data_IF_743394737150
#
_entry.id   IF_743394737150
#
_cell.length_a   1.000
_cell.length_b   1.000
_cell.length_c   1.000
_cell.angle_alpha   90.00
_cell.angle_beta   90.00
_cell.angle_gamma   90.00
#
_symmetry.space_group_name_H-M   'P 1'
#
loop_
_entity.id
_entity.type
_entity.pdbx_description
1 polymer ?
2 polymer ?
3 branched ?
4 water ?
#
# COMPACT_ATOMS: atom_id res chain seq x y z
N UNK A 1 -33.09 12.83 -15.69
CA UNK A 1 -34.09 13.77 -15.16
C UNK A 1 -35.34 13.02 -14.75
N UNK A 2 -35.79 12.12 -15.61
CA UNK A 2 -37.01 11.38 -15.32
C UNK A 2 -36.77 10.25 -14.33
N UNK A 3 -35.52 9.99 -13.96
CA UNK A 3 -35.23 8.88 -13.06
C UNK A 3 -35.43 9.32 -11.63
N UNK A 4 -36.24 8.62 -10.85
CA UNK A 4 -36.45 9.02 -9.45
C UNK A 4 -35.21 8.74 -8.60
N UNK A 5 -35.11 9.46 -7.49
CA UNK A 5 -33.92 9.32 -6.67
C UNK A 5 -33.96 7.97 -5.97
N UNK A 6 -32.86 7.22 -5.96
CA UNK A 6 -32.84 5.96 -5.20
C UNK A 6 -32.69 6.29 -3.73
N UNK A 7 -32.97 5.29 -2.90
CA UNK A 7 -32.82 5.45 -1.45
C UNK A 7 -31.93 4.33 -0.93
N UNK A 8 -31.28 4.61 0.19
CA UNK A 8 -30.35 3.66 0.82
C UNK A 8 -30.82 3.46 2.24
N UNK A 9 -30.80 2.20 2.69
CA UNK A 9 -31.11 1.86 4.07
C UNK A 9 -30.13 0.80 4.54
N UNK A 10 -30.00 0.64 5.86
CA UNK A 10 -29.10 -0.35 6.45
C UNK A 10 -29.87 -1.22 7.43
N UNK A 11 -29.63 -2.53 7.36
CA UNK A 11 -30.27 -3.50 8.22
C UNK A 11 -29.20 -4.35 8.90
N UNK A 12 -29.26 -4.54 10.22
CA UNK A 12 -30.35 -4.09 11.10
C UNK A 12 -30.31 -2.63 11.51
N UNK A 13 -29.35 -1.84 11.05
CA UNK A 13 -29.30 -0.46 11.48
C UNK A 13 -28.00 0.22 11.11
N UNK A 14 -27.90 1.48 11.52
CA UNK A 14 -26.69 2.28 11.26
C UNK A 14 -25.58 2.04 12.28
N UNK A 15 -25.90 1.47 13.45
CA UNK A 15 -24.92 1.18 14.48
C UNK A 15 -24.74 -0.33 14.54
N UNK A 16 -23.52 -0.78 14.23
CA UNK A 16 -23.19 -2.19 14.15
C UNK A 16 -22.07 -2.45 15.13
N UNK A 17 -22.19 -3.45 16.01
CA UNK A 17 -21.05 -3.82 16.85
C UNK A 17 -19.93 -4.39 16.00
N UNK A 18 -18.70 -4.12 16.44
CA UNK A 18 -17.53 -4.65 15.75
C UNK A 18 -17.68 -6.16 15.58
N UNK A 19 -17.47 -6.61 14.36
CA UNK A 19 -17.52 -8.02 14.04
C UNK A 19 -18.86 -8.50 13.52
N UNK A 20 -19.92 -7.73 13.72
CA UNK A 20 -21.26 -8.13 13.30
C UNK A 20 -21.50 -7.75 11.85
N UNK A 21 -22.63 -8.19 11.31
CA UNK A 21 -23.02 -8.04 9.92
C UNK A 21 -23.82 -6.75 9.73
N UNK A 22 -23.88 -6.28 8.48
CA UNK A 22 -24.74 -5.17 8.08
C UNK A 22 -25.07 -5.35 6.60
N UNK A 23 -26.26 -4.89 6.20
CA UNK A 23 -26.65 -4.94 4.80
C UNK A 23 -27.21 -3.60 4.34
N UNK A 24 -26.63 -3.05 3.28
CA UNK A 24 -27.14 -1.84 2.64
C UNK A 24 -28.11 -2.25 1.56
N UNK A 25 -29.32 -1.70 1.62
CA UNK A 25 -30.41 -1.97 0.68
C UNK A 25 -30.63 -0.71 -0.14
N UNK A 26 -30.43 -0.84 -1.44
CA UNK A 26 -30.61 0.24 -2.40
C UNK A 26 -31.92 0.00 -3.15
N UNK A 27 -32.79 1.00 -3.16
CA UNK A 27 -34.09 0.88 -3.80
C UNK A 27 -34.26 1.95 -4.86
N UNK A 28 -34.77 1.51 -6.01
CA UNK A 28 -35.10 2.37 -7.11
C UNK A 28 -36.34 1.89 -7.85
N UNK A 29 -36.52 2.39 -9.07
CA UNK A 29 -37.68 2.02 -9.88
C UNK A 29 -37.48 0.63 -10.50
N UNK A 30 -38.52 0.14 -11.18
CA UNK A 30 -38.45 -1.16 -11.86
C UNK A 30 -37.56 -1.03 -13.07
N UNK A 31 -36.79 -2.08 -13.35
CA UNK A 31 -35.95 -2.08 -14.51
C UNK A 31 -34.55 -1.56 -14.29
N UNK A 32 -34.10 -1.44 -13.04
CA UNK A 32 -32.73 -1.03 -12.81
C UNK A 32 -31.81 -2.07 -13.44
N UNK A 33 -30.88 -1.61 -14.28
CA UNK A 33 -29.88 -2.52 -14.81
C UNK A 33 -28.79 -2.77 -13.79
N UNK A 34 -28.23 -1.70 -13.22
CA UNK A 34 -27.14 -1.84 -12.28
C UNK A 34 -27.37 -0.91 -11.09
N UNK A 35 -27.13 -1.42 -9.90
CA UNK A 35 -27.00 -0.62 -8.70
C UNK A 35 -25.53 -0.48 -8.35
N UNK A 36 -25.10 0.73 -8.00
CA UNK A 36 -23.73 0.99 -7.56
C UNK A 36 -23.78 1.61 -6.17
N UNK A 37 -23.07 0.98 -5.23
CA UNK A 37 -22.96 1.43 -3.85
C UNK A 37 -21.63 2.16 -3.70
N UNK A 38 -21.72 3.44 -3.41
CA UNK A 38 -20.53 4.28 -3.35
C UNK A 38 -20.18 4.61 -1.91
N UNK A 39 -18.90 4.84 -1.67
CA UNK A 39 -18.46 5.29 -0.33
C UNK A 39 -18.43 6.81 -0.33
N UNK A 40 -17.72 7.40 0.61
CA UNK A 40 -17.62 8.87 0.70
C UNK A 40 -16.99 9.40 -0.59
N UNK A 41 -16.22 8.57 -1.28
CA UNK A 41 -15.63 8.98 -2.56
C UNK A 41 -16.22 8.22 -3.73
N UNK A 42 -16.41 8.93 -4.86
CA UNK A 42 -17.06 8.41 -6.09
C UNK A 42 -16.30 7.22 -6.64
N UNK A 43 -14.99 7.22 -6.50
CA UNK A 43 -14.13 6.17 -7.08
C UNK A 43 -14.07 4.90 -6.24
N UNK A 44 -14.62 4.92 -5.04
CA UNK A 44 -14.68 3.70 -4.21
C UNK A 44 -16.10 3.18 -4.29
N UNK A 45 -16.30 2.11 -5.06
CA UNK A 45 -17.67 1.63 -5.31
C UNK A 45 -17.77 0.13 -5.56
N UNK A 46 -18.99 -0.43 -5.42
CA UNK A 46 -19.24 -1.81 -5.79
C UNK A 46 -20.53 -1.85 -6.58
N UNK A 47 -20.51 -2.55 -7.70
CA UNK A 47 -21.65 -2.66 -8.60
C UNK A 47 -22.30 -4.03 -8.47
N UNK A 48 -23.60 -4.08 -8.76
CA UNK A 48 -24.32 -5.34 -8.80
C UNK A 48 -25.40 -5.24 -9.88
N UNK A 49 -25.55 -6.31 -10.64
CA UNK A 49 -26.67 -6.41 -11.56
C UNK A 49 -27.72 -7.41 -11.09
N UNK A 50 -27.53 -8.09 -9.96
CA UNK A 50 -28.59 -8.91 -9.43
C UNK A 50 -29.54 -7.97 -8.70
N UNK A 51 -30.49 -7.41 -9.45
CA UNK A 51 -31.51 -6.53 -8.92
C UNK A 51 -32.83 -7.30 -8.88
N UNK A 52 -33.46 -7.35 -7.73
CA UNK A 52 -34.68 -8.14 -7.58
C UNK A 52 -35.85 -7.18 -7.57
N UNK A 53 -36.78 -7.36 -8.50
CA UNK A 53 -37.98 -6.54 -8.57
C UNK A 53 -38.92 -7.01 -7.47
N UNK A 54 -39.08 -6.21 -6.42
CA UNK A 54 -39.93 -6.67 -5.32
C UNK A 54 -41.41 -6.46 -5.61
N UNK A 55 -41.75 -5.31 -6.19
CA UNK A 55 -43.11 -4.85 -6.49
C UNK A 55 -43.13 -4.32 -7.91
N UNK A 56 -44.32 -4.17 -8.50
CA UNK A 56 -44.39 -3.67 -9.89
C UNK A 56 -43.79 -2.28 -10.09
N UNK A 57 -43.48 -1.54 -9.02
CA UNK A 57 -42.83 -0.25 -9.18
C UNK A 57 -41.54 -0.08 -8.39
N UNK A 58 -41.08 -1.07 -7.63
CA UNK A 58 -39.90 -0.90 -6.77
C UNK A 58 -38.98 -2.11 -6.83
N UNK A 59 -37.71 -1.86 -7.16
CA UNK A 59 -36.69 -2.90 -7.20
C UNK A 59 -35.55 -2.54 -6.26
N UNK A 60 -34.83 -3.56 -5.84
CA UNK A 60 -33.81 -3.34 -4.84
C UNK A 60 -32.60 -4.20 -5.14
N UNK A 61 -31.51 -3.83 -4.49
CA UNK A 61 -30.26 -4.57 -4.54
C UNK A 61 -29.65 -4.49 -3.16
N UNK A 62 -28.98 -5.57 -2.76
CA UNK A 62 -28.46 -5.69 -1.41
C UNK A 62 -26.94 -5.86 -1.46
N UNK A 63 -26.22 -5.12 -0.62
CA UNK A 63 -24.77 -5.23 -0.48
C UNK A 63 -24.52 -5.55 0.99
N UNK A 64 -23.99 -6.74 1.27
CA UNK A 64 -23.92 -7.19 2.66
C UNK A 64 -22.47 -7.38 3.09
N UNK A 65 -22.12 -6.81 4.24
CA UNK A 65 -20.84 -7.05 4.88
C UNK A 65 -21.06 -8.02 6.04
N UNK A 66 -20.42 -9.19 5.97
CA UNK A 66 -20.63 -10.21 6.99
C UNK A 66 -20.05 -9.79 8.33
N UNK A 67 -18.84 -9.23 8.32
CA UNK A 67 -18.20 -8.85 9.58
C UNK A 67 -17.52 -7.52 9.38
N UNK A 68 -18.06 -6.47 9.98
CA UNK A 68 -17.53 -5.14 9.80
C UNK A 68 -16.31 -4.94 10.68
N UNK A 69 -15.40 -4.09 10.22
CA UNK A 69 -14.31 -3.60 11.05
C UNK A 69 -14.37 -2.08 11.01
N UNK A 70 -13.43 -1.44 11.73
CA UNK A 70 -13.46 0.01 11.85
C UNK A 70 -13.35 0.71 10.49
N UNK A 71 -12.70 0.08 9.51
CA UNK A 71 -12.57 0.67 8.20
C UNK A 71 -13.87 0.73 7.42
N UNK A 72 -14.85 -0.10 7.78
CA UNK A 72 -16.12 -0.03 7.08
C UNK A 72 -16.95 1.17 7.49
N UNK A 73 -16.64 1.78 8.65
CA UNK A 73 -17.40 2.92 9.15
C UNK A 73 -17.34 4.09 8.18
N UNK A 74 -18.44 4.87 8.09
CA UNK A 74 -18.38 6.02 7.23
C UNK A 74 -19.62 6.13 6.36
N UNK A 75 -19.51 6.87 5.27
CA UNK A 75 -20.64 7.16 4.39
C UNK A 75 -20.78 6.19 3.21
N UNK A 76 -22.04 5.87 2.86
CA UNK A 76 -22.45 5.02 1.75
C UNK A 76 -23.65 5.66 1.06
N UNK A 77 -23.79 5.45 -0.25
CA UNK A 77 -24.97 5.96 -0.96
C UNK A 77 -25.20 5.14 -2.22
N UNK A 78 -26.39 5.24 -2.77
CA UNK A 78 -26.75 4.43 -3.93
C UNK A 78 -26.89 5.28 -5.17
N UNK A 79 -26.64 4.64 -6.30
CA UNK A 79 -26.94 5.25 -7.58
C UNK A 79 -27.25 4.11 -8.53
N UNK A 80 -28.17 4.31 -9.45
CA UNK A 80 -28.52 3.22 -10.32
C UNK A 80 -28.47 3.69 -11.76
N UNK A 81 -28.35 2.72 -12.65
CA UNK A 81 -28.26 2.97 -14.08
C UNK A 81 -29.49 2.40 -14.76
N UNK A 82 -30.20 3.24 -15.51
CA UNK A 82 -31.39 2.79 -16.20
C UNK A 82 -31.66 3.68 -17.40
N UNK A 83 -32.08 3.05 -18.50
CA UNK A 83 -32.37 3.75 -19.75
C UNK A 83 -31.21 4.66 -20.19
N UNK A 84 -30.00 4.09 -20.23
CA UNK A 84 -28.80 4.78 -20.73
C UNK A 84 -28.41 6.02 -19.93
N UNK A 85 -28.76 6.07 -18.66
CA UNK A 85 -28.30 7.21 -17.87
C UNK A 85 -28.19 6.80 -16.43
N UNK A 86 -27.19 7.35 -15.77
CA UNK A 86 -27.10 7.21 -14.34
C UNK A 86 -28.16 8.10 -13.73
N UNK A 87 -28.80 7.63 -12.67
CA UNK A 87 -29.68 8.47 -11.89
C UNK A 87 -28.87 9.41 -11.00
N UNK A 88 -29.56 10.37 -10.38
CA UNK A 88 -28.91 11.17 -9.35
C UNK A 88 -28.68 10.30 -8.12
N UNK A 89 -27.64 10.63 -7.36
CA UNK A 89 -27.29 9.82 -6.21
C UNK A 89 -28.31 10.00 -5.10
N UNK A 90 -28.44 8.98 -4.27
CA UNK A 90 -29.18 9.10 -3.03
C UNK A 90 -28.41 9.91 -1.99
N UNK A 91 -29.08 10.24 -0.91
CA UNK A 91 -28.42 10.87 0.22
C UNK A 91 -27.43 9.88 0.86
N UNK A 92 -26.38 10.42 1.49
CA UNK A 92 -25.41 9.60 2.20
C UNK A 92 -26.01 9.07 3.49
N UNK A 93 -25.55 7.88 3.86
CA UNK A 93 -25.92 7.16 5.06
C UNK A 93 -24.65 6.90 5.84
N UNK A 94 -24.61 7.24 7.13
CA UNK A 94 -23.43 7.03 7.97
C UNK A 94 -23.54 5.71 8.71
N UNK A 95 -22.56 4.85 8.52
CA UNK A 95 -22.45 3.59 9.26
C UNK A 95 -21.53 3.81 10.44
N UNK A 96 -22.03 3.51 11.62
CA UNK A 96 -21.27 3.61 12.85
C UNK A 96 -21.00 2.21 13.33
N UNK A 97 -19.72 1.90 13.59
CA UNK A 97 -19.29 0.62 14.15
C UNK A 97 -18.80 0.86 15.57
N UNK A 98 -19.24 0.02 16.50
CA UNK A 98 -18.89 0.20 17.90
C UNK A 98 -18.16 -1.04 18.41
N UNK B 12 32.67 -10.96 -27.56
CA UNK B 12 31.80 -10.92 -28.74
C UNK B 12 30.43 -11.54 -28.49
N UNK B 13 30.38 -12.87 -28.31
CA UNK B 13 29.09 -13.57 -28.16
C UNK B 13 28.37 -13.12 -26.90
N UNK B 14 29.11 -12.95 -25.79
CA UNK B 14 28.46 -12.52 -24.56
C UNK B 14 28.20 -11.02 -24.48
N UNK B 15 28.71 -10.20 -25.39
CA UNK B 15 28.21 -8.84 -25.48
C UNK B 15 26.92 -8.74 -26.26
N UNK B 16 26.74 -9.60 -27.27
CA UNK B 16 25.43 -9.65 -27.89
C UNK B 16 24.40 -10.08 -26.87
N UNK B 17 24.85 -10.88 -25.89
CA UNK B 17 23.98 -11.33 -24.82
C UNK B 17 23.66 -10.20 -23.87
N UNK B 18 24.69 -9.51 -23.36
CA UNK B 18 24.44 -8.38 -22.46
C UNK B 18 23.72 -7.25 -23.19
N UNK B 19 23.98 -7.07 -24.49
CA UNK B 19 23.23 -6.09 -25.25
C UNK B 19 21.74 -6.43 -25.34
N UNK B 20 21.43 -7.71 -25.51
CA UNK B 20 20.04 -8.10 -25.70
C UNK B 20 19.25 -7.94 -24.41
N UNK B 21 19.83 -8.33 -23.28
CA UNK B 21 19.14 -8.14 -22.01
C UNK B 21 19.19 -6.69 -21.56
N UNK B 22 20.18 -5.89 -21.98
CA UNK B 22 20.08 -4.46 -21.68
C UNK B 22 18.90 -3.82 -22.40
N UNK B 23 18.63 -4.23 -23.65
CA UNK B 23 17.48 -3.69 -24.35
C UNK B 23 16.17 -4.16 -23.76
N UNK B 24 16.09 -5.44 -23.38
CA UNK B 24 14.87 -5.92 -22.76
C UNK B 24 14.62 -5.24 -21.42
N UNK B 25 15.68 -5.01 -20.64
CA UNK B 25 15.54 -4.29 -19.38
C UNK B 25 15.05 -2.88 -19.60
N UNK B 26 15.57 -2.18 -20.63
CA UNK B 26 15.10 -0.81 -20.83
C UNK B 26 13.63 -0.80 -21.29
N UNK B 27 13.18 -1.81 -22.03
CA UNK B 27 11.77 -1.84 -22.39
C UNK B 27 10.88 -2.12 -21.19
N UNK B 28 11.20 -3.15 -20.42
CA UNK B 28 10.43 -3.44 -19.22
C UNK B 28 10.41 -2.24 -18.31
N UNK B 29 11.57 -1.57 -18.15
CA UNK B 29 11.62 -0.39 -17.30
C UNK B 29 10.70 0.71 -17.80
N UNK B 30 10.62 0.88 -19.13
CA UNK B 30 9.75 1.92 -19.66
C UNK B 30 8.28 1.64 -19.37
N UNK B 31 7.83 0.40 -19.60
CA UNK B 31 6.40 0.18 -19.34
C UNK B 31 6.13 0.20 -17.85
N UNK B 32 7.09 -0.22 -17.03
CA UNK B 32 6.83 -0.26 -15.61
C UNK B 32 6.72 1.15 -15.09
N UNK B 33 7.65 2.02 -15.47
CA UNK B 33 7.55 3.40 -15.08
C UNK B 33 6.24 4.03 -15.52
N UNK B 34 5.81 3.74 -16.75
CA UNK B 34 4.57 4.35 -17.24
C UNK B 34 3.35 3.89 -16.43
N UNK B 35 3.29 2.60 -16.08
CA UNK B 35 2.17 2.09 -15.29
C UNK B 35 2.20 2.61 -13.87
N UNK B 36 3.40 2.72 -13.30
CA UNK B 36 3.55 3.22 -11.95
C UNK B 36 3.16 4.69 -11.86
N UNK B 37 3.63 5.48 -12.81
CA UNK B 37 3.34 6.92 -12.81
C UNK B 37 1.90 7.22 -13.18
N UNK B 38 1.25 6.36 -13.96
CA UNK B 38 -0.12 6.67 -14.37
C UNK B 38 -1.16 6.07 -13.44
N UNK B 39 -0.91 4.86 -12.93
CA UNK B 39 -1.85 4.18 -12.05
C UNK B 39 -1.42 4.21 -10.59
N UNK B 40 -0.21 4.68 -10.29
CA UNK B 40 0.24 4.78 -8.90
C UNK B 40 0.14 3.43 -8.22
N UNK B 41 0.54 2.43 -8.99
CA UNK B 41 0.57 1.02 -8.50
C UNK B 41 2.01 0.50 -8.60
N UNK B 42 2.41 -0.40 -7.70
CA UNK B 42 3.77 -0.99 -7.70
C UNK B 42 3.66 -2.50 -7.91
N UNK B 43 2.47 -3.04 -7.77
CA UNK B 43 2.28 -4.50 -7.86
C UNK B 43 1.09 -4.80 -8.77
N UNK B 44 1.16 -5.89 -9.53
CA UNK B 44 0.05 -6.32 -10.38
C UNK B 44 -0.14 -7.82 -10.27
N UNK B 45 -1.37 -8.26 -10.11
CA UNK B 45 -1.70 -9.70 -10.12
C UNK B 45 -0.90 -10.45 -9.08
N UNK B 46 -0.74 -9.88 -7.90
CA UNK B 46 -0.11 -10.64 -6.81
C UNK B 46 1.39 -10.63 -6.82
N UNK B 47 1.98 -9.81 -7.65
CA UNK B 47 3.45 -9.84 -7.75
C UNK B 47 3.94 -8.47 -8.17
N UNK B 48 5.22 -8.22 -7.98
CA UNK B 48 5.83 -6.93 -8.34
C UNK B 48 5.74 -6.76 -9.83
N UNK B 49 5.76 -5.52 -10.29
CA UNK B 49 5.63 -5.27 -11.74
C UNK B 49 6.86 -5.82 -12.45
N UNK B 50 8.03 -5.81 -11.79
CA UNK B 50 9.17 -6.45 -12.45
C UNK B 50 8.95 -7.96 -12.55
N UNK B 51 8.46 -8.56 -11.48
CA UNK B 51 8.12 -9.99 -11.49
C UNK B 51 6.96 -10.27 -12.43
N UNK B 52 6.03 -9.33 -12.53
CA UNK B 52 4.87 -9.48 -13.40
C UNK B 52 5.30 -9.56 -14.86
N UNK B 53 6.29 -8.77 -15.25
CA UNK B 53 6.80 -8.73 -16.62
C UNK B 53 7.87 -9.75 -16.97
N UNK B 54 8.18 -10.69 -16.07
CA UNK B 54 9.00 -11.82 -16.47
C UNK B 54 8.19 -12.84 -17.29
N UNK B 55 6.89 -12.98 -16.99
CA UNK B 55 6.03 -13.98 -17.63
C UNK B 55 5.22 -13.45 -18.82
N UNK B 56 4.87 -12.18 -18.83
CA UNK B 56 4.04 -11.61 -19.89
C UNK B 56 4.77 -10.52 -20.66
N UNK B 57 4.39 -10.39 -21.93
CA UNK B 57 5.10 -9.50 -22.84
C UNK B 57 4.95 -8.05 -22.40
N UNK B 58 5.96 -7.25 -22.76
CA UNK B 58 6.01 -5.86 -22.39
C UNK B 58 5.05 -4.98 -23.18
N UNK B 59 4.48 -5.48 -24.28
CA UNK B 59 3.52 -4.72 -25.10
C UNK B 59 2.17 -5.42 -25.21
N UNK B 60 1.86 -6.33 -24.29
CA UNK B 60 0.63 -7.13 -24.33
C UNK B 60 -0.52 -6.34 -23.69
N UNK B 61 -1.08 -5.41 -24.47
CA UNK B 61 -2.06 -4.49 -23.93
C UNK B 61 -3.22 -5.25 -23.27
N UNK B 62 -3.67 -6.34 -23.88
CA UNK B 62 -4.85 -7.04 -23.38
C UNK B 62 -4.60 -7.65 -22.01
N UNK B 63 -3.47 -8.31 -21.84
CA UNK B 63 -3.22 -8.98 -20.56
C UNK B 63 -3.06 -7.98 -19.43
N UNK B 64 -2.30 -6.92 -19.68
CA UNK B 64 -2.08 -5.94 -18.63
C UNK B 64 -3.39 -5.22 -18.30
N UNK B 65 -4.17 -4.86 -19.32
CA UNK B 65 -5.41 -4.15 -19.06
C UNK B 65 -6.38 -5.03 -18.27
N UNK B 66 -6.43 -6.32 -18.58
CA UNK B 66 -7.31 -7.19 -17.82
C UNK B 66 -6.84 -7.34 -16.38
N UNK B 67 -5.53 -7.43 -16.17
CA UNK B 67 -5.02 -7.54 -14.80
C UNK B 67 -5.25 -6.26 -14.00
N UNK B 68 -5.09 -5.11 -14.64
CA UNK B 68 -5.32 -3.85 -13.96
C UNK B 68 -6.80 -3.70 -13.63
N UNK B 69 -7.68 -4.10 -14.56
CA UNK B 69 -9.12 -4.05 -14.33
C UNK B 69 -9.50 -4.93 -13.16
N UNK B 70 -8.99 -6.14 -13.12
CA UNK B 70 -9.34 -7.06 -12.04
C UNK B 70 -8.87 -6.50 -10.71
N UNK B 71 -7.67 -5.92 -10.67
CA UNK B 71 -7.13 -5.33 -9.43
C UNK B 71 -7.95 -4.11 -9.00
N UNK B 72 -8.31 -3.25 -9.96
CA UNK B 72 -9.10 -2.05 -9.63
C UNK B 72 -10.46 -2.45 -9.08
N UNK B 73 -11.10 -3.45 -9.66
CA UNK B 73 -12.36 -3.88 -9.09
C UNK B 73 -12.15 -4.43 -7.68
N UNK B 74 -11.03 -5.12 -7.46
CA UNK B 74 -10.83 -5.75 -6.15
C UNK B 74 -10.36 -4.79 -5.05
N UNK B 75 -9.67 -3.70 -5.37
CA UNK B 75 -9.06 -2.88 -4.33
C UNK B 75 -9.73 -1.52 -4.13
N UNK B 76 -10.80 -1.23 -4.88
CA UNK B 76 -11.49 0.05 -4.78
C UNK B 76 -12.98 -0.19 -4.60
N UNK B 77 -13.35 -1.06 -3.67
CA UNK B 77 -14.73 -1.49 -3.52
C UNK B 77 -15.37 -0.90 -2.27
N UNK B 78 -16.70 -1.09 -2.18
CA UNK B 78 -17.48 -0.57 -1.07
C UNK B 78 -17.42 -1.49 0.16
N UNK B 79 -17.09 -2.76 -0.03
CA UNK B 79 -17.06 -3.75 1.06
C UNK B 79 -15.78 -3.73 1.89
N UNK B 80 -14.63 -3.45 1.27
CA UNK B 80 -13.34 -3.77 1.91
C UNK B 80 -12.98 -2.92 3.11
N UNK B 81 -13.58 -1.75 3.26
CA UNK B 81 -13.25 -0.87 4.37
C UNK B 81 -12.21 0.19 3.97
N UNK B 82 -11.03 0.11 4.56
CA UNK B 82 -10.04 1.14 4.31
C UNK B 82 -9.22 0.81 3.07
N UNK B 83 -9.10 1.77 2.15
CA UNK B 83 -8.31 1.55 0.95
C UNK B 83 -7.01 2.29 1.14
N UNK B 84 -5.91 1.54 1.21
CA UNK B 84 -4.61 2.14 1.47
C UNK B 84 -4.18 3.04 0.32
N UNK B 85 -4.39 2.56 -0.92
CA UNK B 85 -3.99 3.24 -2.18
C UNK B 85 -5.15 3.98 -2.85
N UNK B 86 -5.48 5.17 -2.37
CA UNK B 86 -6.53 6.01 -2.99
C UNK B 86 -6.16 6.47 -4.41
N UNK B 87 -4.91 6.77 -4.68
CA UNK B 87 -4.49 7.31 -5.99
C UNK B 87 -4.82 6.37 -7.13
N UNK B 88 -4.67 5.08 -6.91
CA UNK B 88 -5.05 4.07 -7.91
C UNK B 88 -6.54 4.13 -8.20
N UNK B 89 -7.37 4.19 -7.16
CA UNK B 89 -8.81 4.28 -7.38
C UNK B 89 -9.20 5.61 -8.00
N UNK B 90 -8.45 6.66 -7.69
CA UNK B 90 -8.69 8.01 -8.20
C UNK B 90 -8.62 8.06 -9.73
N UNK B 91 -7.93 7.09 -10.35
CA UNK B 91 -7.84 7.00 -11.80
C UNK B 91 -9.21 6.85 -12.44
N UNK B 92 -10.17 6.26 -11.72
CA UNK B 92 -11.53 6.17 -12.24
C UNK B 92 -12.09 7.54 -12.58
N UNK B 93 -11.65 8.57 -11.84
CA UNK B 93 -12.12 9.92 -12.15
C UNK B 93 -11.43 10.46 -13.39
N UNK B 94 -10.17 10.11 -13.60
CA UNK B 94 -9.48 10.53 -14.79
C UNK B 94 -10.11 9.90 -16.03
N UNK B 95 -10.42 8.61 -15.98
CA UNK B 95 -10.99 7.92 -17.13
C UNK B 95 -12.49 8.08 -17.24
N UNK B 96 -13.10 9.03 -16.51
CA UNK B 96 -14.54 9.26 -16.49
C UNK B 96 -15.30 7.95 -16.27
N UNK B 97 -14.82 7.18 -15.29
CA UNK B 97 -15.46 5.92 -14.95
C UNK B 97 -16.44 6.10 -13.78
N UNK B 98 -16.32 7.18 -13.02
CA UNK B 98 -17.22 7.37 -11.90
C UNK B 98 -18.58 7.76 -12.44
N UNK B 99 -19.63 7.37 -11.72
CA UNK B 99 -20.97 7.61 -12.22
C UNK B 99 -21.25 9.09 -12.24
N UNK B 100 -21.80 9.59 -13.33
CA UNK B 100 -22.16 11.00 -13.42
C UNK B 100 -23.64 11.01 -13.79
N UNK B 101 -24.52 11.57 -12.96
CA UNK B 101 -25.96 11.48 -13.26
C UNK B 101 -26.28 12.06 -14.62
N UNK B 102 -27.17 11.38 -15.34
CA UNK B 102 -27.64 11.84 -16.62
C UNK B 102 -26.87 11.36 -17.83
N UNK B 103 -25.74 10.69 -17.63
CA UNK B 103 -24.93 10.24 -18.74
C UNK B 103 -24.86 8.73 -18.83
N UNK B 104 -24.39 8.27 -19.98
CA UNK B 104 -24.33 6.87 -20.31
C UNK B 104 -23.16 6.16 -19.61
N UNK B 105 -23.27 4.84 -19.55
CA UNK B 105 -22.31 4.01 -18.84
C UNK B 105 -20.95 4.03 -19.53
N UNK B 106 -19.88 4.08 -18.73
CA UNK B 106 -18.52 3.93 -19.23
C UNK B 106 -17.91 2.70 -18.56
N UNK B 107 -17.61 1.67 -19.34
CA UNK B 107 -17.03 0.47 -18.75
C UNK B 107 -15.57 0.65 -18.42
N UNK B 108 -15.21 0.19 -17.24
CA UNK B 108 -13.88 0.37 -16.67
C UNK B 108 -12.82 -0.33 -17.50
N UNK B 109 -13.09 -1.57 -17.90
CA UNK B 109 -12.13 -2.36 -18.67
C UNK B 109 -11.76 -1.64 -19.97
N UNK B 110 -12.74 -1.07 -20.64
CA UNK B 110 -12.50 -0.36 -21.91
C UNK B 110 -11.66 0.90 -21.69
N UNK B 111 -11.96 1.68 -20.68
CA UNK B 111 -11.17 2.89 -20.42
C UNK B 111 -9.74 2.52 -20.04
N UNK B 112 -9.57 1.45 -19.26
CA UNK B 112 -8.25 1.01 -18.90
C UNK B 112 -7.49 0.58 -20.14
N UNK B 113 -8.17 -0.13 -21.05
CA UNK B 113 -7.57 -0.59 -22.30
C UNK B 113 -7.08 0.59 -23.11
N UNK B 114 -7.90 1.62 -23.25
CA UNK B 114 -7.44 2.79 -23.98
C UNK B 114 -6.24 3.45 -23.32
N UNK B 115 -6.26 3.51 -21.98
CA UNK B 115 -5.15 4.13 -21.28
C UNK B 115 -3.86 3.34 -21.49
N UNK B 116 -3.94 2.01 -21.33
CA UNK B 116 -2.77 1.18 -21.49
C UNK B 116 -2.25 1.26 -22.91
N UNK B 117 -3.16 1.43 -23.87
CA UNK B 117 -2.74 1.58 -25.25
C UNK B 117 -1.86 2.81 -25.39
N UNK B 118 -2.33 3.93 -24.84
CA UNK B 118 -1.50 5.13 -24.92
C UNK B 118 -0.16 4.93 -24.22
N UNK B 119 -0.17 4.28 -23.06
CA UNK B 119 1.07 4.15 -22.30
C UNK B 119 2.11 3.29 -23.02
N UNK B 120 1.69 2.19 -23.64
CA UNK B 120 2.65 1.37 -24.36
C UNK B 120 3.15 2.09 -25.60
N UNK B 121 2.27 2.87 -26.25
CA UNK B 121 2.76 3.62 -27.40
C UNK B 121 3.79 4.64 -26.94
N UNK B 122 3.57 5.25 -25.78
CA UNK B 122 4.50 6.25 -25.27
C UNK B 122 5.84 5.61 -24.88
N UNK B 123 5.80 4.42 -24.29
CA UNK B 123 7.05 3.77 -23.91
C UNK B 123 7.87 3.41 -25.15
N UNK B 124 7.24 2.77 -26.13
CA UNK B 124 7.97 2.45 -27.35
C UNK B 124 8.40 3.73 -28.07
N UNK B 125 7.59 4.80 -27.95
CA UNK B 125 8.00 6.09 -28.51
C UNK B 125 9.29 6.52 -27.86
N UNK B 126 9.49 6.18 -26.59
CA UNK B 126 10.79 6.45 -25.99
C UNK B 126 11.85 5.67 -26.76
N UNK B 127 11.52 4.41 -27.09
CA UNK B 127 12.47 3.56 -27.85
C UNK B 127 12.59 4.07 -29.30
N UNK C 1 28.23 5.60 29.11
CA UNK C 1 27.57 6.78 29.74
C UNK C 1 27.84 8.00 28.87
N UNK C 2 29.10 8.32 28.64
CA UNK C 2 29.47 9.48 27.80
C UNK C 2 29.91 8.95 26.45
N UNK C 3 29.09 9.16 25.43
CA UNK C 3 29.49 8.74 24.07
C UNK C 3 29.75 10.00 23.27
N UNK C 4 30.92 10.15 22.67
CA UNK C 4 31.23 11.33 21.91
C UNK C 4 30.34 11.44 20.66
N UNK C 5 30.21 12.64 20.13
CA UNK C 5 29.27 12.85 19.01
C UNK C 5 29.89 12.38 17.70
N UNK C 6 29.16 11.62 16.86
CA UNK C 6 29.71 11.11 15.60
C UNK C 6 29.77 12.20 14.55
N UNK C 7 30.47 11.91 13.46
CA UNK C 7 30.60 12.84 12.37
C UNK C 7 30.23 12.16 11.05
N UNK C 8 29.79 12.96 10.08
CA UNK C 8 29.39 12.48 8.76
C UNK C 8 30.20 13.20 7.69
N UNK C 9 30.60 12.46 6.64
CA UNK C 9 31.27 13.02 5.47
C UNK C 9 30.72 12.35 4.23
N UNK C 10 30.91 13.00 3.06
CA UNK C 10 30.50 12.41 1.79
C UNK C 10 31.66 12.49 0.81
N UNK C 11 31.88 11.40 0.06
CA UNK C 11 32.94 11.31 -0.93
C UNK C 11 32.31 10.91 -2.26
N UNK C 12 32.66 11.57 -3.37
CA UNK C 12 33.75 12.54 -3.37
C UNK C 12 33.36 13.92 -2.85
N UNK C 13 32.08 14.11 -2.51
CA UNK C 13 31.58 15.38 -2.05
C UNK C 13 30.07 15.32 -1.95
N UNK C 14 29.51 16.46 -1.53
CA UNK C 14 28.07 16.58 -1.28
C UNK C 14 27.22 16.86 -2.53
N UNK C 15 27.82 17.30 -3.63
CA UNK C 15 27.11 17.56 -4.88
C UNK C 15 27.53 16.50 -5.89
N UNK C 16 26.57 15.68 -6.32
CA UNK C 16 26.82 14.52 -7.16
C UNK C 16 26.00 14.64 -8.43
N UNK C 17 26.58 14.46 -9.62
CA UNK C 17 25.78 14.35 -10.84
C UNK C 17 24.93 13.08 -10.88
N UNK C 18 23.76 13.21 -11.51
CA UNK C 18 22.86 12.08 -11.70
C UNK C 18 23.61 10.90 -12.29
N UNK C 19 23.43 9.73 -11.65
CA UNK C 19 24.02 8.51 -12.12
C UNK C 19 25.36 8.20 -11.49
N UNK C 20 26.00 9.17 -10.85
CA UNK C 20 27.30 8.92 -10.26
C UNK C 20 27.15 8.35 -8.84
N UNK C 21 28.29 7.96 -8.26
CA UNK C 21 28.29 7.33 -6.94
C UNK C 21 28.50 8.38 -5.85
N UNK C 22 28.15 8.00 -4.62
CA UNK C 22 28.56 8.79 -3.46
C UNK C 22 28.65 7.82 -2.28
N UNK C 23 29.55 8.12 -1.33
CA UNK C 23 29.71 7.29 -0.15
C UNK C 23 29.66 8.20 1.07
N UNK C 24 28.82 7.83 2.04
CA UNK C 24 28.74 8.48 3.34
C UNK C 24 29.69 7.75 4.26
N UNK C 25 30.53 8.50 4.94
CA UNK C 25 31.49 7.98 5.89
C UNK C 25 31.08 8.46 7.26
N UNK C 26 30.73 7.52 8.14
CA UNK C 26 30.34 7.84 9.52
C UNK C 26 31.51 7.50 10.42
N UNK C 27 31.97 8.47 11.20
CA UNK C 27 33.13 8.25 12.05
C UNK C 27 32.71 8.46 13.50
N UNK C 28 33.11 7.54 14.36
CA UNK C 28 32.89 7.63 15.78
C UNK C 28 34.04 7.02 16.57
N UNK C 29 33.80 6.72 17.84
CA UNK C 29 34.85 6.18 18.70
C UNK C 29 35.06 4.68 18.45
N UNK C 30 36.05 4.12 19.15
CA UNK C 30 36.29 2.68 19.13
C UNK C 30 35.17 1.98 19.87
N UNK C 31 34.81 0.79 19.41
CA UNK C 31 33.83 0.00 20.11
C UNK C 31 32.40 0.23 19.69
N UNK C 32 32.16 0.91 18.57
CA UNK C 32 30.79 1.06 18.10
C UNK C 32 30.22 -0.31 17.77
N UNK C 33 29.05 -0.60 18.31
CA UNK C 33 28.36 -1.82 17.91
C UNK C 33 27.65 -1.65 16.58
N UNK C 34 26.88 -0.57 16.43
CA UNK C 34 26.15 -0.40 15.19
C UNK C 34 26.26 1.02 14.70
N UNK C 35 26.47 1.19 13.40
CA UNK C 35 26.33 2.51 12.79
C UNK C 35 25.04 2.57 12.00
N UNK C 36 24.29 3.67 12.16
CA UNK C 36 23.03 3.90 11.43
C UNK C 36 23.12 5.21 10.67
N UNK C 37 22.78 5.15 9.38
CA UNK C 37 22.68 6.31 8.51
C UNK C 37 21.20 6.65 8.34
N UNK C 38 20.80 7.84 8.81
CA UNK C 38 19.42 8.29 8.79
C UNK C 38 19.21 9.39 7.75
N UNK C 39 18.00 9.41 7.16
CA UNK C 39 17.61 10.48 6.26
C UNK C 39 17.01 11.64 7.08
N UNK C 40 16.61 12.72 6.40
CA UNK C 40 15.86 13.78 7.07
C UNK C 40 14.63 13.18 7.74
N UNK C 41 14.11 12.12 7.15
CA UNK C 41 13.02 11.36 7.71
C UNK C 41 13.65 10.21 8.48
N UNK C 42 13.74 10.37 9.80
CA UNK C 42 14.34 9.38 10.68
C UNK C 42 13.88 7.95 10.42
N UNK C 43 12.67 7.75 9.86
CA UNK C 43 12.22 6.37 9.69
C UNK C 43 12.82 5.71 8.46
N UNK C 44 13.59 6.43 7.68
CA UNK C 44 14.33 5.86 6.57
C UNK C 44 15.78 5.84 6.99
N UNK C 45 16.34 4.65 7.17
CA UNK C 45 17.70 4.54 7.66
C UNK C 45 18.26 3.20 7.22
N UNK C 46 19.58 3.08 7.36
CA UNK C 46 20.31 1.86 7.06
C UNK C 46 21.30 1.60 8.17
N UNK C 47 21.36 0.35 8.62
CA UNK C 47 22.23 -0.10 9.70
C UNK C 47 23.40 -0.90 9.16
N UNK C 48 24.50 -0.85 9.89
CA UNK C 48 25.62 -1.74 9.60
C UNK C 48 26.33 -2.08 10.90
N UNK C 49 26.78 -3.32 10.98
CA UNK C 49 27.64 -3.79 12.05
C UNK C 49 29.06 -4.01 11.57
N UNK C 50 29.32 -3.80 10.28
CA UNK C 50 30.66 -3.78 9.69
C UNK C 50 31.23 -2.42 10.04
N UNK C 51 31.83 -2.33 11.22
CA UNK C 51 32.50 -1.13 11.69
C UNK C 51 34.00 -1.42 11.73
N UNK C 52 34.78 -0.57 11.07
CA UNK C 52 36.21 -0.77 10.89
C UNK C 52 37.00 0.22 11.75
N UNK C 53 37.87 -0.31 12.61
CA UNK C 53 38.68 0.55 13.46
C UNK C 53 39.78 1.18 12.62
N UNK C 54 39.70 2.51 12.44
CA UNK C 54 40.73 3.24 11.71
C UNK C 54 41.92 3.57 12.59
N UNK C 55 41.67 3.97 13.83
CA UNK C 55 42.66 4.41 14.81
C UNK C 55 42.39 3.75 16.14
N UNK C 56 43.36 3.73 17.05
CA UNK C 56 43.10 3.15 18.38
C UNK C 56 41.98 3.86 19.13
N UNK C 57 41.53 5.02 18.65
CA UNK C 57 40.41 5.74 19.25
C UNK C 57 39.28 6.04 18.26
N UNK C 58 39.34 5.53 17.02
CA UNK C 58 38.34 5.88 16.01
C UNK C 58 37.95 4.69 15.16
N UNK C 59 36.64 4.53 14.96
CA UNK C 59 36.04 3.53 14.09
C UNK C 59 35.14 4.23 13.08
N UNK C 60 34.91 3.58 11.96
CA UNK C 60 34.12 4.19 10.91
C UNK C 60 33.30 3.12 10.20
N UNK C 61 32.28 3.59 9.48
CA UNK C 61 31.42 2.78 8.64
C UNK C 61 31.11 3.57 7.38
N UNK C 62 30.94 2.87 6.26
CA UNK C 62 30.74 3.48 4.95
C UNK C 62 29.45 2.99 4.32
N UNK C 63 28.71 3.92 3.75
CA UNK C 63 27.44 3.64 3.06
C UNK C 63 27.55 4.21 1.64
N UNK C 64 27.45 3.35 0.65
CA UNK C 64 27.69 3.79 -0.70
C UNK C 64 26.43 3.62 -1.53
N UNK C 65 26.04 4.69 -2.24
CA UNK C 65 24.99 4.66 -3.26
C UNK C 65 25.69 4.62 -4.60
N UNK C 66 25.44 3.56 -5.37
CA UNK C 66 26.18 3.30 -6.60
C UNK C 66 25.88 4.31 -7.68
N UNK C 67 24.59 4.64 -7.88
CA UNK C 67 24.17 5.53 -8.93
C UNK C 67 23.06 6.43 -8.37
N UNK C 68 23.36 7.69 -8.18
CA UNK C 68 22.46 8.61 -7.53
C UNK C 68 21.37 9.04 -8.51
N UNK C 69 20.14 9.21 -7.99
CA UNK C 69 19.03 9.81 -8.72
C UNK C 69 18.43 10.93 -7.86
N UNK C 70 17.41 11.59 -8.41
CA UNK C 70 16.80 12.73 -7.74
C UNK C 70 16.21 12.37 -6.38
N UNK C 71 15.78 11.12 -6.19
CA UNK C 71 15.22 10.73 -4.91
C UNK C 71 16.23 10.63 -3.79
N UNK C 72 17.52 10.48 -4.13
CA UNK C 72 18.55 10.40 -3.10
C UNK C 72 18.87 11.77 -2.51
N UNK C 73 18.47 12.87 -3.16
CA UNK C 73 18.77 14.21 -2.63
C UNK C 73 18.13 14.40 -1.26
N UNK C 74 18.80 15.19 -0.43
CA UNK C 74 18.22 15.54 0.86
C UNK C 74 19.26 15.46 1.95
N UNK C 75 18.78 15.36 3.19
CA UNK C 75 19.62 15.38 4.37
C UNK C 75 19.96 13.96 4.82
N UNK C 76 21.19 13.78 5.31
CA UNK C 76 21.67 12.51 5.85
C UNK C 76 22.48 12.78 7.11
N UNK C 77 22.44 11.85 8.06
CA UNK C 77 23.21 12.00 9.28
C UNK C 77 23.54 10.62 9.85
N UNK C 78 24.50 10.59 10.77
CA UNK C 78 24.96 9.35 11.41
C UNK C 78 24.61 9.33 12.88
N UNK C 79 24.40 8.11 13.37
CA UNK C 79 24.20 7.85 14.78
C UNK C 79 24.69 6.44 15.04
N UNK C 80 25.25 6.25 16.23
CA UNK C 80 25.84 4.95 16.58
C UNK C 80 25.33 4.38 17.90
N UNK C 81 25.36 3.07 17.98
CA UNK C 81 24.96 2.36 19.18
C UNK C 81 26.19 1.71 19.79
N UNK C 82 26.42 2.06 21.05
CA UNK C 82 27.55 1.57 21.86
C UNK C 82 27.15 1.66 23.33
N UNK C 83 27.63 0.75 24.16
CA UNK C 83 27.33 0.71 25.59
C UNK C 83 25.82 0.71 25.82
N UNK C 84 25.13 -0.18 25.10
CA UNK C 84 23.71 -0.43 25.27
C UNK C 84 22.90 0.85 25.17
N UNK C 85 23.49 1.88 24.55
CA UNK C 85 22.90 3.25 24.52
C UNK C 85 23.05 3.86 23.13
N UNK C 86 21.97 4.41 22.56
CA UNK C 86 22.13 5.14 21.28
C UNK C 86 22.88 6.43 21.54
N UNK C 87 23.64 6.87 20.57
CA UNK C 87 24.38 8.13 20.70
C UNK C 87 23.53 9.28 20.20
N UNK C 88 23.97 10.50 20.45
CA UNK C 88 23.31 11.62 19.82
C UNK C 88 23.78 11.74 18.37
N UNK C 89 22.91 12.31 17.55
CA UNK C 89 23.14 12.37 16.10
C UNK C 89 24.26 13.32 15.71
N UNK C 90 24.89 12.99 14.60
CA UNK C 90 25.81 13.93 13.98
C UNK C 90 25.02 15.06 13.31
N UNK C 91 25.74 16.11 12.92
CA UNK C 91 25.13 17.17 12.15
C UNK C 91 24.66 16.64 10.80
N UNK C 92 23.59 17.24 10.27
CA UNK C 92 23.10 16.83 8.98
C UNK C 92 24.06 17.27 7.89
N UNK C 93 24.09 16.49 6.82
CA UNK C 93 24.84 16.73 5.60
C UNK C 93 23.85 16.71 4.46
N UNK C 94 23.89 17.71 3.59
CA UNK C 94 22.97 17.77 2.48
C UNK C 94 23.59 17.21 1.21
N UNK C 95 22.95 16.21 0.63
CA UNK C 95 23.34 15.70 -0.67
C UNK C 95 22.49 16.40 -1.73
N UNK C 96 23.17 17.04 -2.68
CA UNK C 96 22.57 17.76 -3.81
C UNK C 96 22.92 16.96 -5.05
N UNK C 97 21.93 16.54 -5.82
CA UNK C 97 22.18 15.82 -7.07
C UNK C 97 21.85 16.78 -8.20
N UNK C 98 22.79 16.84 -9.14
CA UNK C 98 22.66 17.76 -10.26
C UNK C 98 22.76 17.01 -11.58
N UNK C 99 22.41 17.69 -12.65
CA UNK C 99 22.50 17.10 -13.99
C UNK C 99 23.78 17.41 -14.73
N UNK C 100 23.83 17.01 -16.00
CA UNK C 100 25.00 17.24 -16.87
C UNK C 100 25.19 18.75 -17.05
N UNK C 101 24.10 19.50 -17.06
CA UNK C 101 24.17 20.98 -17.18
C UNK C 101 24.78 21.59 -15.93
N UNK C 102 24.91 20.84 -14.84
CA UNK C 102 25.46 21.33 -13.53
C UNK C 102 24.37 22.15 -12.86
N UNK C 103 23.15 22.04 -13.35
CA UNK C 103 22.02 22.71 -12.68
C UNK C 103 21.36 21.67 -11.78
N UNK C 104 21.13 22.01 -10.51
CA UNK C 104 20.46 21.12 -9.53
C UNK C 104 19.27 20.46 -10.19
N UNK C 105 19.23 19.14 -10.13
CA UNK C 105 18.14 18.41 -10.77
C UNK C 105 17.05 18.15 -9.77
N UNK D 16 -22.63 -26.09 16.04
CA UNK D 16 -21.64 -25.05 16.30
C UNK D 16 -20.66 -24.92 15.13
N UNK D 17 -20.86 -25.72 14.08
CA UNK D 17 -19.92 -25.75 12.96
C UNK D 17 -19.95 -24.47 12.15
N UNK D 18 -21.15 -24.00 11.76
CA UNK D 18 -21.31 -22.83 10.89
C UNK D 18 -20.63 -21.66 11.59
N UNK D 19 -20.66 -21.76 12.91
CA UNK D 19 -19.95 -20.80 13.71
C UNK D 19 -18.46 -20.81 13.49
N UNK D 20 -17.86 -21.99 13.28
CA UNK D 20 -16.42 -22.03 13.09
C UNK D 20 -16.01 -21.35 11.79
N UNK D 21 -16.81 -21.52 10.73
CA UNK D 21 -16.42 -21.00 9.43
C UNK D 21 -16.67 -19.50 9.33
N UNK D 22 -17.76 -19.03 9.95
CA UNK D 22 -17.99 -17.59 10.00
C UNK D 22 -16.98 -16.90 10.90
N UNK D 23 -16.61 -17.52 12.03
CA UNK D 23 -15.63 -16.92 12.90
C UNK D 23 -14.26 -16.85 12.27
N UNK D 24 -13.90 -17.88 11.49
CA UNK D 24 -12.61 -17.85 10.80
C UNK D 24 -12.57 -16.74 9.77
N UNK D 25 -13.66 -16.57 9.02
CA UNK D 25 -13.67 -15.45 8.08
C UNK D 25 -13.55 -14.12 8.82
N UNK D 26 -14.24 -13.99 9.95
CA UNK D 26 -14.17 -12.73 10.67
C UNK D 26 -12.78 -12.49 11.25
N UNK D 27 -12.06 -13.55 11.62
CA UNK D 27 -10.70 -13.39 12.12
C UNK D 27 -9.75 -12.92 11.04
N UNK D 28 -9.81 -13.54 9.86
CA UNK D 28 -8.99 -13.06 8.74
C UNK D 28 -9.33 -11.61 8.38
N UNK D 29 -10.64 -11.28 8.30
CA UNK D 29 -11.06 -9.94 7.92
C UNK D 29 -10.60 -8.91 8.94
N UNK D 30 -10.61 -9.28 10.22
CA UNK D 30 -10.08 -8.42 11.26
C UNK D 30 -8.58 -8.22 11.11
N UNK D 31 -7.83 -9.28 10.83
CA UNK D 31 -6.38 -9.08 10.77
C UNK D 31 -6.00 -8.28 9.52
N UNK D 32 -6.76 -8.42 8.45
CA UNK D 32 -6.48 -7.66 7.25
C UNK D 32 -6.75 -6.18 7.49
N UNK D 33 -7.93 -5.89 8.06
CA UNK D 33 -8.23 -4.52 8.40
C UNK D 33 -7.21 -3.92 9.36
N UNK D 34 -6.80 -4.69 10.36
CA UNK D 34 -5.84 -4.17 11.34
C UNK D 34 -4.50 -3.87 10.67
N UNK D 35 -4.07 -4.70 9.73
CA UNK D 35 -2.81 -4.38 9.06
C UNK D 35 -2.92 -3.12 8.20
N UNK D 36 -4.09 -2.91 7.59
CA UNK D 36 -4.23 -1.66 6.84
C UNK D 36 -4.26 -0.46 7.76
N UNK D 37 -4.99 -0.54 8.87
CA UNK D 37 -5.13 0.65 9.72
C UNK D 37 -3.84 0.94 10.47
N UNK D 38 -3.09 -0.08 10.89
CA UNK D 38 -1.93 0.23 11.74
C UNK D 38 -0.61 0.23 10.98
N UNK D 39 -0.44 -0.62 9.97
CA UNK D 39 0.80 -0.65 9.22
C UNK D 39 0.66 0.01 7.85
N UNK D 40 -0.56 0.36 7.45
CA UNK D 40 -0.80 1.10 6.22
C UNK D 40 -0.22 0.41 4.99
N UNK D 41 -0.42 -0.90 4.92
CA UNK D 41 -0.02 -1.70 3.76
C UNK D 41 -1.27 -2.43 3.27
N UNK D 42 -1.26 -2.80 1.97
CA UNK D 42 -2.32 -3.56 1.30
C UNK D 42 -1.81 -4.86 0.72
N UNK D 43 -0.50 -5.03 0.81
CA UNK D 43 0.14 -6.19 0.19
C UNK D 43 1.38 -6.62 0.96
N UNK D 44 1.79 -7.87 0.80
CA UNK D 44 3.04 -8.38 1.36
C UNK D 44 3.80 -9.06 0.23
N UNK D 45 4.91 -8.44 -0.18
CA UNK D 45 5.71 -8.86 -1.34
C UNK D 45 4.84 -9.12 -2.56
N UNK D 46 3.91 -8.21 -2.80
CA UNK D 46 3.09 -8.25 -4.04
C UNK D 46 1.76 -8.91 -3.84
N UNK D 47 1.69 -9.89 -2.95
CA UNK D 47 0.42 -10.61 -2.75
C UNK D 47 -0.48 -9.77 -1.86
N UNK D 48 -1.74 -9.61 -2.27
CA UNK D 48 -2.69 -8.83 -1.51
C UNK D 48 -2.92 -9.48 -0.16
N UNK D 49 -3.31 -8.66 0.81
CA UNK D 49 -3.53 -9.15 2.16
C UNK D 49 -4.58 -10.25 2.18
N UNK D 50 -5.62 -10.12 1.38
CA UNK D 50 -6.65 -11.15 1.35
C UNK D 50 -6.09 -12.42 0.73
N UNK D 51 -5.34 -12.30 -0.36
CA UNK D 51 -4.73 -13.48 -0.94
C UNK D 51 -3.63 -14.03 -0.06
N UNK D 52 -2.98 -13.19 0.74
CA UNK D 52 -1.95 -13.69 1.64
C UNK D 52 -2.53 -14.57 2.73
N UNK D 53 -3.69 -14.20 3.28
CA UNK D 53 -4.26 -14.93 4.40
C UNK D 53 -5.16 -16.08 3.97
N UNK D 54 -5.28 -16.35 2.66
CA UNK D 54 -5.94 -17.57 2.23
C UNK D 54 -5.06 -18.78 2.50
N UNK D 55 -3.76 -18.62 2.40
CA UNK D 55 -2.83 -19.72 2.56
C UNK D 55 -2.25 -19.82 3.97
N UNK D 56 -2.10 -18.71 4.68
CA UNK D 56 -1.58 -18.72 6.03
C UNK D 56 -2.62 -18.20 7.01
N UNK D 57 -2.64 -18.78 8.20
CA UNK D 57 -3.67 -18.47 9.18
C UNK D 57 -3.55 -17.04 9.72
N UNK D 58 -4.70 -16.49 10.10
CA UNK D 58 -4.83 -15.12 10.60
C UNK D 58 -4.31 -14.95 12.02
N UNK D 59 -3.96 -16.05 12.69
CA UNK D 59 -3.41 -15.97 14.04
C UNK D 59 -1.98 -16.48 14.08
N UNK D 60 -1.34 -16.59 12.92
CA UNK D 60 0.04 -17.06 12.86
C UNK D 60 0.98 -15.85 13.03
N UNK D 61 1.19 -15.49 14.29
CA UNK D 61 1.93 -14.29 14.64
C UNK D 61 3.34 -14.31 14.02
N UNK D 62 4.03 -15.45 14.06
CA UNK D 62 5.42 -15.46 13.64
C UNK D 62 5.57 -15.17 12.15
N UNK D 63 4.77 -15.84 11.32
CA UNK D 63 4.90 -15.55 9.89
C UNK D 63 4.46 -14.13 9.54
N UNK D 64 3.38 -13.62 10.16
CA UNK D 64 2.96 -12.27 9.84
C UNK D 64 4.03 -11.27 10.25
N UNK D 65 4.55 -11.43 11.45
CA UNK D 65 5.59 -10.54 11.92
C UNK D 65 6.81 -10.63 11.03
N UNK D 66 7.17 -11.83 10.59
CA UNK D 66 8.34 -11.97 9.75
C UNK D 66 8.13 -11.32 8.38
N UNK D 67 6.95 -11.51 7.81
CA UNK D 67 6.70 -10.97 6.48
C UNK D 67 6.59 -9.47 6.53
N UNK D 68 6.22 -8.93 7.67
CA UNK D 68 6.23 -7.48 7.76
C UNK D 68 7.65 -6.98 7.92
N UNK D 69 8.42 -7.67 8.75
CA UNK D 69 9.77 -7.22 9.05
C UNK D 69 10.63 -7.19 7.80
N UNK D 70 10.56 -8.25 6.99
CA UNK D 70 11.31 -8.26 5.74
C UNK D 70 10.87 -7.16 4.78
N UNK D 71 9.56 -6.88 4.70
CA UNK D 71 9.11 -5.82 3.80
C UNK D 71 9.59 -4.46 4.27
N UNK D 72 9.60 -4.24 5.59
CA UNK D 72 10.01 -2.95 6.12
C UNK D 72 11.49 -2.67 5.88
N UNK D 73 12.35 -3.63 6.20
CA UNK D 73 13.77 -3.38 6.01
C UNK D 73 14.08 -3.18 4.53
N UNK D 74 13.37 -3.91 3.67
CA UNK D 74 13.62 -3.83 2.24
C UNK D 74 13.10 -2.53 1.62
N UNK D 75 12.06 -1.91 2.20
CA UNK D 75 11.44 -0.76 1.58
C UNK D 75 11.67 0.55 2.30
N UNK D 76 12.37 0.55 3.44
CA UNK D 76 12.50 1.75 4.27
C UNK D 76 13.95 2.04 4.64
N UNK D 77 14.83 2.00 3.65
CA UNK D 77 16.25 2.18 3.87
C UNK D 77 16.69 3.54 3.35
N UNK D 78 17.93 3.86 3.63
CA UNK D 78 18.48 5.15 3.25
C UNK D 78 18.99 5.20 1.83
N UNK D 79 19.27 4.05 1.22
CA UNK D 79 19.90 4.11 -0.09
C UNK D 79 18.90 4.36 -1.19
N UNK D 80 17.67 3.90 -0.98
CA UNK D 80 16.66 3.86 -2.02
C UNK D 80 16.21 5.27 -2.37
N UNK D 81 16.38 5.67 -3.63
CA UNK D 81 15.90 6.99 -4.01
C UNK D 81 14.40 7.12 -3.83
N UNK D 82 13.63 6.32 -4.56
CA UNK D 82 12.18 6.38 -4.49
C UNK D 82 11.68 5.37 -3.44
N UNK D 83 10.88 5.85 -2.50
CA UNK D 83 10.35 5.04 -1.40
C UNK D 83 8.89 4.73 -1.73
N UNK D 84 8.55 3.45 -1.84
CA UNK D 84 7.23 3.07 -2.35
C UNK D 84 6.12 3.52 -1.41
N UNK D 85 6.21 3.16 -0.12
CA UNK D 85 5.18 3.50 0.86
C UNK D 85 5.78 4.19 2.09
N UNK D 86 5.67 5.51 2.14
CA UNK D 86 6.23 6.23 3.27
C UNK D 86 5.43 6.04 4.55
N UNK D 87 4.10 5.89 4.47
CA UNK D 87 3.35 5.71 5.72
C UNK D 87 3.71 4.40 6.40
N UNK D 88 3.98 3.36 5.63
CA UNK D 88 4.44 2.12 6.23
C UNK D 88 5.75 2.32 7.00
N UNK D 89 6.70 3.05 6.41
CA UNK D 89 7.95 3.25 7.15
C UNK D 89 7.73 4.11 8.39
N UNK D 90 6.76 5.04 8.35
CA UNK D 90 6.51 5.89 9.51
C UNK D 90 6.08 5.10 10.74
N UNK D 91 5.60 3.86 10.55
CA UNK D 91 5.27 3.03 11.68
C UNK D 91 6.49 2.82 12.59
N UNK D 92 7.70 2.89 12.01
CA UNK D 92 8.90 2.79 12.82
C UNK D 92 8.94 3.87 13.89
N UNK D 93 8.42 5.05 13.60
CA UNK D 93 8.38 6.08 14.62
C UNK D 93 7.27 5.81 15.63
N UNK D 94 6.19 5.17 15.18
CA UNK D 94 5.12 4.80 16.12
C UNK D 94 5.58 3.72 17.08
N UNK D 95 6.24 2.68 16.56
CA UNK D 95 6.70 1.57 17.39
C UNK D 95 8.02 1.88 18.08
N UNK D 96 8.42 3.14 18.10
CA UNK D 96 9.67 3.58 18.76
C UNK D 96 10.88 2.76 18.28
N UNK D 97 10.98 2.57 16.97
CA UNK D 97 12.11 1.85 16.38
C UNK D 97 13.20 2.79 15.88
N UNK D 98 12.90 4.06 15.66
CA UNK D 98 13.92 4.96 15.18
C UNK D 98 14.85 5.25 16.34
N UNK D 99 16.12 5.52 16.03
CA UNK D 99 17.13 5.69 17.07
C UNK D 99 16.80 6.95 17.87
N UNK D 100 16.91 6.85 19.19
CA UNK D 100 16.72 7.98 20.11
C UNK D 100 17.91 8.05 21.05
N UNK D 101 18.65 9.15 21.08
CA UNK D 101 19.85 9.19 21.92
C UNK D 101 19.52 8.92 23.37
N UNK D 102 20.42 8.16 24.02
CA UNK D 102 20.39 7.86 25.43
C UNK D 102 19.64 6.59 25.80
N UNK D 103 18.90 5.99 24.87
CA UNK D 103 18.06 4.85 25.18
C UNK D 103 18.58 3.60 24.50
N UNK D 104 18.11 2.46 24.96
CA UNK D 104 18.61 1.19 24.48
C UNK D 104 18.05 0.88 23.10
N UNK D 105 18.71 -0.06 22.43
CA UNK D 105 18.29 -0.46 21.10
C UNK D 105 16.91 -1.08 21.14
N UNK D 106 16.10 -0.77 20.13
CA UNK D 106 14.83 -1.45 19.90
C UNK D 106 14.93 -2.22 18.60
N UNK D 107 14.88 -3.55 18.70
CA UNK D 107 14.99 -4.40 17.52
C UNK D 107 13.67 -4.36 16.74
N UNK D 108 13.79 -4.19 15.42
CA UNK D 108 12.61 -4.00 14.59
C UNK D 108 11.71 -5.24 14.64
N UNK D 109 12.32 -6.42 14.57
CA UNK D 109 11.50 -7.62 14.54
C UNK D 109 10.70 -7.79 15.82
N UNK D 110 11.30 -7.49 16.99
CA UNK D 110 10.59 -7.72 18.24
C UNK D 110 9.40 -6.78 18.38
N UNK D 111 9.57 -5.51 18.01
CA UNK D 111 8.47 -4.57 18.07
C UNK D 111 7.36 -4.95 17.10
N UNK D 112 7.72 -5.41 15.90
CA UNK D 112 6.68 -5.84 14.97
C UNK D 112 5.95 -7.07 15.51
N UNK D 113 6.66 -7.96 16.18
CA UNK D 113 6.05 -9.19 16.73
C UNK D 113 5.01 -8.81 17.79
N UNK D 114 5.36 -7.94 18.71
CA UNK D 114 4.42 -7.55 19.77
C UNK D 114 3.20 -6.87 19.24
N UNK D 115 3.37 -5.99 18.27
CA UNK D 115 2.22 -5.23 17.73
C UNK D 115 1.27 -6.20 17.05
N UNK D 116 1.83 -7.11 16.28
CA UNK D 116 1.00 -8.11 15.59
C UNK D 116 0.33 -9.03 16.61
N UNK D 117 1.00 -9.38 17.71
CA UNK D 117 0.38 -10.32 18.66
C UNK D 117 -0.90 -9.69 19.20
N UNK D 118 -0.83 -8.42 19.55
CA UNK D 118 -2.02 -7.73 20.10
C UNK D 118 -3.10 -7.67 19.03
N UNK D 119 -2.74 -7.37 17.78
CA UNK D 119 -3.75 -7.22 16.72
C UNK D 119 -4.41 -8.56 16.47
N UNK D 120 -3.64 -9.63 16.47
CA UNK D 120 -4.24 -10.99 16.33
C UNK D 120 -5.12 -11.32 17.55
N UNK D 121 -4.71 -10.89 18.74
CA UNK D 121 -5.50 -11.18 19.94
C UNK D 121 -6.88 -10.55 19.77
N UNK D 122 -6.90 -9.32 19.30
CA UNK D 122 -8.19 -8.62 19.06
C UNK D 122 -8.95 -9.32 17.93
N UNK D 123 -8.24 -9.79 16.93
CA UNK D 123 -8.88 -10.47 15.79
C UNK D 123 -9.51 -11.76 16.30
N UNK D 124 -8.76 -12.50 17.10
CA UNK D 124 -9.33 -13.69 17.73
C UNK D 124 -10.59 -13.33 18.52
N UNK D 125 -10.57 -12.19 19.19
CA UNK D 125 -11.72 -11.73 19.98
C UNK D 125 -12.93 -11.54 19.07
N UNK D 126 -12.74 -10.84 17.96
CA UNK D 126 -13.84 -10.70 17.01
C UNK D 126 -14.22 -12.03 16.37
N UNK D 127 -13.25 -12.92 16.15
CA UNK D 127 -13.60 -14.20 15.51
C UNK D 127 -14.49 -15.04 16.42
N UNK D 128 -14.19 -15.03 17.72
CA UNK D 128 -15.03 -15.76 18.67
C UNK D 128 -16.36 -15.04 18.89
N UNK D 129 -16.38 -13.71 18.88
CA UNK D 129 -17.65 -13.00 19.00
C UNK D 129 -18.55 -13.33 17.82
N UNK D 130 -17.99 -13.34 16.62
CA UNK D 130 -18.79 -13.66 15.44
C UNK D 130 -19.23 -15.13 15.46
N UNK D 131 -18.36 -16.01 15.96
CA UNK D 131 -18.74 -17.41 16.12
C UNK D 131 -19.90 -17.55 17.10
N UNK D 132 -19.85 -16.83 18.21
CA UNK D 132 -20.95 -16.94 19.16
C UNK D 132 -22.22 -16.36 18.57
N UNK D 133 -22.09 -15.27 17.83
CA UNK D 133 -23.25 -14.62 17.24
C UNK D 133 -23.96 -15.55 16.27
N UNK D 134 -23.20 -16.16 15.35
CA UNK D 134 -23.81 -17.05 14.37
C UNK D 134 -24.31 -18.34 15.03
N UNK D 135 -23.55 -18.91 15.99
CA UNK D 135 -23.99 -20.15 16.61
C UNK D 135 -25.28 -19.95 17.41
N UNK D 136 -25.39 -18.83 18.12
CA UNK D 136 -26.63 -18.51 18.83
C UNK D 136 -27.79 -18.25 17.88
N UNK D 137 -27.50 -17.64 16.72
CA UNK D 137 -28.59 -17.42 15.75
C UNK D 137 -28.90 -18.65 14.90
N UNK D 138 -28.13 -19.71 15.01
CA UNK D 138 -28.39 -20.95 14.28
C UNK D 138 -29.14 -21.96 15.15
X LIG E 1 -1.58 -13.82 -12.37
X LIG E 1 -0.39 -14.38 -13.06
X LIG E 1 -0.71 -15.76 -13.57
X LIG E 1 -1.22 -16.66 -12.45
X LIG E 1 -2.23 -15.97 -11.52
X LIG E 1 -2.36 -16.71 -10.20
X LIG E 1 1.17 -12.84 -14.13
X LIG E 1 1.48 -12.04 -15.34
X LIG E 1 0.04 -13.54 -14.17
X LIG E 1 0.49 -16.28 -14.14
X LIG E 1 -1.96 -17.69 -13.10
X LIG E 1 -1.86 -14.62 -11.21
X LIG E 1 -3.37 -16.11 -9.41
X LIG E 1 1.88 -12.82 -13.14
X LIG E 2 -1.26 -18.88 -13.44
X LIG E 2 -2.29 -19.76 -14.08
X LIG E 2 -1.69 -21.11 -14.44
X LIG E 2 -0.46 -20.89 -15.32
X LIG E 2 0.53 -19.93 -14.68
X LIG E 2 1.67 -19.54 -15.60
X LIG E 2 -4.45 -18.98 -13.20
X LIG E 2 -5.60 -19.29 -12.29
X LIG E 2 -3.48 -19.90 -13.25
X LIG E 2 -2.66 -21.90 -15.11
X LIG E 2 0.22 -22.07 -15.77
X LIG E 2 -0.14 -18.71 -14.30
X LIG E 2 2.68 -18.80 -14.94
X LIG E 2 -4.41 -17.96 -13.87
X LIG E 3 0.30 -23.41 -15.15
X LIG E 3 0.77 -23.46 -13.63
X LIG E 3 1.08 -24.94 -13.33
X LIG E 3 -0.13 -25.88 -13.72
X LIG E 3 -0.70 -25.55 -15.15
X LIG E 3 -1.97 -26.28 -15.51
X LIG E 3 -0.25 -23.09 -12.73
X LIG E 3 1.44 -25.13 -11.96
X LIG E 3 0.30 -27.24 -13.67
X LIG E 3 -0.96 -24.14 -15.23
X LIG E 3 -2.17 -26.15 -16.93
#
# INVERSE_FOLDING_TARGET
>A
TDLPRPSISAEPGTVIPLGSHVTFVCRGPVGVQTFRLERERNYLYSDTEDVSQTSPSESEARFRIDSVNAGNAGLFRCIYYKSRKWSEQSDYLELVVKGEDVTWA
>B
TDAIAAATKAAMIEGAAQGAVAGEAAGRNAIIGALKRYFHIDNLNGTSLKSFFNSTSYSDVTTIASAIDTQMTASCDAFSGKIVNQAFCDVRKTLRIVADPGKSFVKQKDAITGAVTQLVEKAKDTASFKATEVSSATSSKIITKQNALIE
>C
TDLPRPSISAEPGTVIPLGSHVTFVCRGPVGVQTFRLERERNYLYSDTEDVSQTSPSESEARFRIDSVNAGNAGLFRCIYYKSRKWSEQSDYLELVVKGEDVTWA
>D
TDAIAAATKAAMIEGAAQGAVAGEAAGRNAIIGALKRYFHIDNLNGTSLKSFFNSTSYSDVTTIASAIDTQMTASCDAFSGKIVNQAFCDVRKTLRIVADPGKSFVKQKDAITGAVTQLVEKAKDTASFKATEVSSATSSKIITKQNALIE
>E hetero
1 NAG C1 C2 C3 C4 C5 C6 C7 C8 N2 O3 O4 O5 O6 O7
2 NAG C1 C2 C3 C4 C5 C6 C7 C8 N2 O3 O4 O5 O6 O7
3 BMA C1 C2 C3 C4 C5 C6 O2 O3 O4 O5 O6
#
